data_IF_519811890852
#
_entry.id   IF_519811890852
#
_cell.length_a   1.000
_cell.length_b   1.000
_cell.length_c   1.000
_cell.angle_alpha   90.00
_cell.angle_beta   90.00
_cell.angle_gamma   90.00
#
_symmetry.space_group_name_H-M   'P 1'
#
loop_
_entity.id
_entity.type
_entity.pdbx_description
1 polymer ?
#
# COMPACT_ATOMS: atom_id res chain seq x y z
N UNK A 1 9.88 11.92 -12.70
CA UNK A 1 9.69 10.55 -12.07
C UNK A 1 9.19 10.85 -10.54
N UNK A 2 8.21 10.94 -9.62
CA UNK A 2 8.42 11.18 -8.23
C UNK A 2 8.55 10.02 -8.09
N UNK A 3 9.33 10.10 -7.00
CA UNK A 3 9.79 8.32 -5.82
C UNK A 3 8.64 7.72 -4.75
N UNK A 4 8.52 6.52 -5.03
CA UNK A 4 7.12 6.47 -4.73
C UNK A 4 7.64 5.26 -3.71
N UNK A 5 6.32 4.54 -2.70
CA UNK A 5 6.67 3.65 -1.95
C UNK A 5 5.97 2.03 -2.04
N UNK A 6 6.52 1.17 -2.47
CA UNK A 6 6.67 -0.19 -2.44
C UNK A 6 5.82 -1.09 -1.73
N UNK A 7 4.65 -1.65 -1.47
CA UNK A 7 4.48 -2.40 -0.15
C UNK A 7 4.31 -3.60 -0.92
N UNK A 8 4.94 -4.69 -0.42
CA UNK A 8 4.63 -6.26 -0.89
C UNK A 8 4.51 -6.76 0.19
N UNK A 9 2.95 -7.82 -0.30
CA UNK A 9 2.19 -8.46 1.04
C UNK A 9 0.41 -7.35 0.88
N UNK A 10 -0.56 -7.85 0.45
CA UNK A 10 -1.79 -7.14 0.60
C UNK A 10 -2.31 -7.88 1.98
N UNK A 11 -2.00 -8.47 3.33
CA UNK A 11 -2.59 -8.61 4.18
C UNK A 11 -2.58 -7.69 5.21
N UNK A 12 -3.37 -7.90 6.39
CA UNK A 12 -3.59 -6.69 6.98
C UNK A 12 -2.62 -5.72 7.54
N UNK A 13 -1.23 -6.16 7.68
CA UNK A 13 -0.39 -5.13 8.05
C UNK A 13 -0.05 -4.35 6.10
N UNK A 14 0.06 -5.01 5.51
CA UNK A 14 -0.01 -4.08 4.39
C UNK A 14 -0.96 -3.20 3.86
N UNK A 15 -2.28 -3.50 3.99
CA UNK A 15 -3.32 -2.40 4.12
C UNK A 15 -3.14 -1.67 5.17
N UNK A 16 -3.14 -1.62 6.41
CA UNK A 16 -3.20 -0.63 7.07
C UNK A 16 -1.65 0.39 6.74
N UNK A 17 -0.23 -0.41 6.54
CA UNK A 17 0.32 0.68 5.93
C UNK A 17 -0.07 1.75 5.15
N UNK A 18 -0.78 1.17 3.73
CA UNK A 18 -1.03 2.02 2.71
C UNK A 18 -1.95 3.03 3.07
N UNK A 19 -2.68 2.62 3.96
CA UNK A 19 -3.76 3.63 4.21
C UNK A 19 -3.19 4.83 5.13
N UNK A 20 -2.59 4.48 6.54
CA UNK A 20 -1.46 5.42 7.18
C UNK A 20 -0.75 6.28 6.40
N UNK A 21 -0.23 5.94 5.46
CA UNK A 21 0.83 6.94 4.01
C UNK A 21 -0.58 7.69 3.76
N UNK A 22 -1.52 7.60 3.70
CA UNK A 22 -2.78 8.56 3.17
C UNK A 22 -3.33 9.46 4.04
N UNK A 23 -3.79 8.72 5.48
CA UNK A 23 -3.86 9.67 6.69
C UNK A 23 -3.19 10.47 7.09
N UNK A 24 -1.89 10.05 6.74
CA UNK A 24 -1.16 11.15 7.52
C UNK A 24 0.05 12.19 6.18
N UNK A 25 -0.70 11.79 4.93
CA UNK A 25 -0.79 13.19 4.06
C UNK A 25 0.19 12.71 2.89
N UNK A 26 1.05 11.31 2.67
CA UNK A 26 1.62 11.12 1.99
C UNK A 26 1.31 11.42 0.44
N UNK A 27 1.43 12.04 -0.34
CA UNK A 27 1.00 12.42 -1.77
C UNK A 27 2.27 11.69 -3.30
N UNK A 28 2.70 10.70 -2.39
CA UNK A 28 3.10 10.02 -3.39
C UNK A 28 2.97 8.70 -4.00
N UNK A 29 3.27 8.59 -5.07
CA UNK A 29 2.42 6.76 -5.30
C UNK A 29 2.54 5.96 -4.50
N UNK A 30 1.42 5.06 -3.87
CA UNK A 30 1.95 4.04 -3.22
C UNK A 30 0.99 2.78 -4.02
N UNK A 31 2.18 2.00 -4.07
CA UNK A 31 1.97 0.51 -4.64
C UNK A 31 1.59 -1.11 -3.61
N UNK A 32 0.44 -1.50 -3.66
CA UNK A 32 0.55 -2.47 -3.20
C UNK A 32 0.42 -3.71 -4.28
N UNK A 33 1.07 -4.37 -3.32
CA UNK A 33 1.06 -5.72 -4.34
C UNK A 33 0.91 -7.36 -3.46
N UNK A 34 0.31 -7.91 -3.98
CA UNK A 34 -0.03 -9.01 -3.66
C UNK A 34 0.24 -10.48 -4.70
N UNK A 35 0.70 -11.40 -4.01
CA UNK A 35 0.41 -12.98 -4.94
C UNK A 35 -1.26 -13.38 -4.86
N UNK A 36 -2.19 -13.21 -3.42
CA UNK A 36 -3.20 -13.27 -3.75
C UNK A 36 -4.35 -12.84 -4.86
N UNK A 37 -4.80 -13.66 -5.13
CA UNK A 37 -6.39 -13.65 -5.92
C UNK A 37 -7.56 -12.96 -5.45
N UNK A 38 -7.49 -12.68 -4.32
CA UNK A 38 -8.52 -12.24 -3.81
C UNK A 38 -8.50 -10.65 -3.24
N UNK A 39 -9.24 -9.75 -3.50
CA UNK A 39 -8.85 -8.28 -2.82
C UNK A 39 -8.88 -8.45 -1.43
N UNK A 40 -7.53 -7.45 -0.57
CA UNK A 40 -7.63 -6.96 0.84
C UNK A 40 -8.79 -6.84 1.19
N UNK A 41 -8.77 -7.77 2.25
CA UNK A 41 -9.86 -7.46 3.61
C UNK A 41 -9.92 -6.09 4.20
#
# INVERSE_FOLDING_TARGET
MKNGVVIVGAGHAGVQAAASLREDGYDGPVILVSDENELPY
#
